data_IF_998059255643
#
_entry.id   IF_998059255643
#
_cell.length_a   1.000
_cell.length_b   1.000
_cell.length_c   1.000
_cell.angle_alpha   90.00
_cell.angle_beta   90.00
_cell.angle_gamma   90.00
#
_symmetry.space_group_name_H-M   'P 1'
#
loop_
_entity.id
_entity.type
_entity.pdbx_description
1 polymer ?
#
# COMPACT_ATOMS: atom_id res chain seq x y z
N UNK A 1 -7.91 -21.03 36.03
CA UNK A 1 -7.67 -21.50 34.76
C UNK A 1 -8.31 -20.77 33.17
N UNK A 2 -9.79 -19.90 33.58
CA UNK A 2 -10.70 -19.64 32.03
C UNK A 2 -10.45 -18.25 32.12
N UNK A 3 -9.85 -17.32 33.11
CA UNK A 3 -9.21 -15.89 33.09
C UNK A 3 -7.85 -16.00 32.22
N UNK A 4 -6.86 -17.04 32.29
CA UNK A 4 -6.12 -16.52 31.54
C UNK A 4 -6.21 -17.33 29.95
N UNK A 5 -7.35 -18.18 29.74
CA UNK A 5 -7.61 -18.41 28.12
C UNK A 5 -8.53 -17.29 28.13
N UNK A 6 -9.23 -16.73 28.22
CA UNK A 6 -10.09 -15.46 27.81
C UNK A 6 -9.05 -14.42 27.96
N UNK A 7 -8.19 -13.87 28.62
CA UNK A 7 -6.62 -13.31 28.03
C UNK A 7 -5.61 -13.59 26.84
N UNK A 8 -5.75 -14.33 27.18
CA UNK A 8 -5.03 -15.56 25.58
C UNK A 8 -6.10 -14.91 24.00
N UNK A 9 -7.10 -15.29 24.62
CA UNK A 9 -8.20 -15.22 23.19
C UNK A 9 -8.26 -13.98 22.47
N UNK A 10 -8.00 -12.48 23.86
CA UNK A 10 -7.99 -11.16 23.23
C UNK A 10 -6.66 -10.71 22.89
N UNK A 11 -5.74 -11.51 23.41
CA UNK A 11 -3.98 -11.11 22.90
C UNK A 11 -4.09 -11.55 21.75
N UNK A 12 -4.49 -12.83 21.31
CA UNK A 12 -4.27 -13.69 19.72
C UNK A 12 -5.19 -13.02 18.94
N UNK A 13 -5.83 -12.53 18.75
CA UNK A 13 -6.50 -11.36 18.22
C UNK A 13 -6.15 -9.92 17.91
N UNK A 14 -5.72 -9.05 18.75
CA UNK A 14 -5.18 -8.64 18.14
C UNK A 14 -3.76 -8.42 17.08
N UNK A 15 -2.97 -9.96 17.91
CA UNK A 15 -1.82 -10.01 16.98
C UNK A 15 -1.92 -10.75 15.53
N UNK A 16 -3.14 -11.18 15.20
CA UNK A 16 -3.78 -11.24 14.04
C UNK A 16 -3.47 -9.77 13.45
N UNK A 17 -4.60 -9.27 13.83
CA UNK A 17 -4.84 -7.41 13.33
C UNK A 17 -3.47 -7.11 12.99
N UNK A 18 -2.59 -6.91 13.83
CA UNK A 18 -1.49 -5.97 13.72
C UNK A 18 -0.82 -6.48 12.37
N UNK A 19 -0.50 -8.52 12.16
CA UNK A 19 0.31 -8.87 11.06
C UNK A 19 -0.46 -8.39 9.68
N UNK A 20 -1.84 -8.68 10.11
CA UNK A 20 -2.78 -8.34 8.91
C UNK A 20 -2.53 -6.81 7.79
N UNK A 21 -2.90 -5.83 9.17
CA UNK A 21 -2.60 -4.63 8.62
C UNK A 21 -1.47 -4.11 8.11
N UNK A 22 0.27 -4.86 8.80
CA UNK A 22 1.20 -4.35 7.99
C UNK A 22 1.08 -5.18 7.13
N UNK A 23 0.80 -6.38 6.57
CA UNK A 23 1.12 -7.16 5.73
C UNK A 23 0.40 -6.81 4.10
N UNK A 24 -1.12 -6.16 4.44
CA UNK A 24 -1.77 -5.39 2.97
C UNK A 24 -0.96 -4.13 2.91
N UNK A 25 -0.81 -3.22 4.00
CA UNK A 25 0.17 -2.01 3.27
C UNK A 25 1.45 -2.29 2.84
N UNK A 26 2.41 -3.08 3.44
CA UNK A 26 3.17 -3.91 2.59
C UNK A 26 3.38 -4.42 0.96
N UNK A 27 2.40 -5.00 0.87
CA UNK A 27 2.13 -5.73 -0.37
C UNK A 27 1.39 -4.56 -1.14
N UNK A 28 0.60 -3.92 -0.62
CA UNK A 28 0.60 -2.65 -1.47
C UNK A 28 1.23 -1.48 -1.97
N UNK A 29 2.09 -1.05 -1.34
CA UNK A 29 3.42 -0.75 -1.23
C UNK A 29 4.50 -1.32 -2.19
N UNK A 30 4.53 -2.21 -2.28
CA UNK A 30 5.24 -2.98 -3.23
C UNK A 30 4.70 -3.28 -4.65
N UNK A 31 3.48 -3.22 -4.83
CA UNK A 31 2.81 -3.19 -6.18
C UNK A 31 2.91 -2.05 -6.57
N UNK A 32 2.00 -0.91 -5.56
CA UNK A 32 1.71 0.65 -6.10
C UNK A 32 3.76 0.76 -7.06
N UNK A 33 4.75 0.87 -6.20
CA UNK A 33 5.69 0.97 -6.54
C UNK A 33 6.93 0.23 -7.89
N UNK A 34 6.14 -1.05 -7.87
CA UNK A 34 6.79 -1.84 -8.82
C UNK A 34 5.63 -1.57 -10.56
N UNK A 35 4.30 -0.77 -9.90
CA UNK A 35 3.54 0.07 -11.67
C UNK A 35 4.33 0.59 -11.97
N UNK A 36 4.79 1.77 -10.99
CA UNK A 36 5.68 3.18 -10.77
C UNK A 36 6.56 3.51 -11.28
N UNK A 37 7.43 1.41 -11.15
CA UNK A 37 9.15 1.00 -11.71
C UNK A 37 8.80 1.01 -13.28
N UNK A 38 7.73 0.20 -13.78
CA UNK A 38 7.25 -0.17 -15.10
C UNK A 38 6.89 1.35 -15.60
N UNK A 39 6.00 2.24 -15.57
CA UNK A 39 5.37 2.97 -16.12
C UNK A 39 6.35 3.89 -16.02
N UNK A 40 7.64 4.21 -15.38
CA UNK A 40 8.86 5.32 -15.75
C UNK A 40 9.21 4.50 -16.97
N UNK A 41 9.82 3.46 -17.21
CA UNK A 41 10.34 2.49 -18.21
C UNK A 41 9.82 3.03 -19.69
N UNK A 42 8.74 2.85 -19.75
CA UNK A 42 7.31 3.05 -20.24
C UNK A 42 7.57 4.29 -21.08
N UNK A 43 6.97 4.90 -20.18
CA UNK A 43 6.70 6.57 -19.88
C UNK A 43 7.90 7.52 -21.06
N UNK A 44 9.32 7.07 -20.47
CA UNK A 44 10.56 7.59 -20.89
C UNK A 44 10.50 7.53 -22.25
N UNK A 45 10.29 6.39 -23.06
CA UNK A 45 10.18 6.18 -24.27
C UNK A 45 9.28 6.86 -25.31
N UNK A 46 8.39 6.88 -24.51
CA UNK A 46 6.74 7.78 -25.37
C UNK A 46 7.44 9.23 -25.06
N UNK A 47 7.46 9.57 -23.93
CA UNK A 47 8.05 11.23 -23.68
C UNK A 47 9.01 11.93 -25.14
N UNK A 48 9.51 11.14 -25.34
CA UNK A 48 10.83 11.19 -26.72
C UNK A 48 9.71 11.27 -27.92
N UNK A 49 8.66 10.36 -28.41
CA UNK A 49 8.07 10.52 -29.11
C UNK A 49 7.30 11.53 -29.22
N UNK A 50 6.74 12.06 -28.09
CA UNK A 50 5.63 13.24 -28.09
C UNK A 50 5.91 13.95 -26.84
N UNK A 51 6.32 14.96 -26.62
CA UNK A 51 6.83 16.11 -25.41
C UNK A 51 5.62 16.41 -24.57
N UNK A 52 4.15 16.38 -25.33
CA UNK A 52 2.97 16.44 -24.48
C UNK A 52 2.58 14.83 -23.68
N UNK A 53 3.07 13.61 -23.78
CA UNK A 53 2.80 13.02 -22.81
C UNK A 53 3.16 13.14 -21.61
N UNK A 54 4.05 13.95 -21.31
CA UNK A 54 5.03 14.34 -19.81
C UNK A 54 4.26 14.74 -18.83
N UNK A 55 2.60 15.11 -19.20
CA UNK A 55 1.47 15.29 -17.93
C UNK A 55 1.33 14.08 -17.59
N UNK A 56 0.52 13.22 -18.77
CA UNK A 56 0.52 11.80 -18.54
C UNK A 56 0.88 11.04 -17.98
N UNK A 57 2.21 10.63 -18.00
CA UNK A 57 3.15 9.98 -17.07
C UNK A 57 3.55 10.43 -16.03
N UNK A 58 3.02 11.81 -15.34
CA UNK A 58 3.33 12.43 -14.09
C UNK A 58 1.92 12.13 -13.56
N UNK A 59 0.77 12.15 -13.63
CA UNK A 59 -0.33 12.08 -13.33
C UNK A 59 -0.69 10.24 -13.21
N UNK A 60 -0.20 9.29 -13.83
CA UNK A 60 -0.14 7.94 -13.47
C UNK A 60 0.71 7.93 -12.45
N UNK A 61 1.88 8.02 -12.23
CA UNK A 61 2.54 8.29 -11.58
C UNK A 61 2.02 8.80 -9.44
N UNK A 62 1.70 9.64 -9.96
CA UNK A 62 0.76 10.54 -8.52
C UNK A 62 0.05 9.57 -8.25
N UNK A 63 -1.59 9.07 -9.15
CA UNK A 63 -2.32 8.18 -8.55
C UNK A 63 -2.00 7.09 -8.15
N UNK A 64 -0.63 6.55 -8.59
CA UNK A 64 -0.29 5.23 -7.99
C UNK A 64 0.00 5.63 -6.21
N UNK A 65 0.48 6.59 -6.16
CA UNK A 65 1.32 6.97 -4.89
C UNK A 65 -0.15 7.40 -4.16
N UNK A 66 -1.17 7.91 -4.33
CA UNK A 66 -2.43 8.36 -3.35
C UNK A 66 -3.11 6.36 -3.11
N UNK A 67 -3.05 5.57 -4.58
CA UNK A 67 -3.93 4.19 -3.81
C UNK A 67 -2.29 3.77 -3.12
N UNK A 68 -1.92 3.69 -2.50
CA UNK A 68 -0.23 3.27 -2.04
C UNK A 68 -0.41 4.09 -0.34
N UNK A 69 -1.21 5.55 -0.07
CA UNK A 69 -1.40 5.83 1.28
C UNK A 69 -2.72 5.68 1.27
N UNK A 70 -4.10 5.18 0.50
CA UNK A 70 -4.91 4.54 0.89
C UNK A 70 -4.94 3.34 1.40
N UNK A 71 -4.07 2.50 1.68
CA UNK A 71 -4.14 1.23 2.31
C UNK A 71 -2.91 1.35 3.50
N UNK A 72 -2.54 2.78 3.86
CA UNK A 72 -1.28 3.12 4.45
C UNK A 72 -2.47 3.31 5.92
N UNK A 73 -3.42 4.28 5.21
CA UNK A 73 -4.32 5.20 6.34
C UNK A 73 -5.31 4.07 7.13
N UNK A 74 -5.87 2.87 5.95
CA UNK A 74 -6.77 1.59 6.61
C UNK A 74 -5.86 1.13 7.34
N UNK A 75 -4.77 0.84 7.42
CA UNK A 75 -3.87 -0.31 8.20
C UNK A 75 -3.50 0.91 9.57
N UNK A 76 -3.53 1.97 9.76
CA UNK A 76 -3.06 3.09 10.87
C UNK A 76 -4.62 2.96 11.66
N UNK A 77 -5.78 2.52 10.64
CA UNK A 77 -7.22 2.78 11.79
C UNK A 77 -7.33 1.00 12.24
N UNK A 78 -6.70 0.00 11.82
CA UNK A 78 -7.09 -0.85 12.25
C UNK A 78 -5.64 -1.58 13.60
N UNK A 79 -4.88 -1.28 13.23
CA UNK A 79 -3.89 -1.43 14.22
C UNK A 79 -4.11 -0.50 15.56
N UNK A 80 -4.88 0.67 15.46
CA UNK A 80 -5.12 1.89 16.41
C UNK A 80 -6.66 1.02 17.53
N UNK A 81 -7.33 0.19 17.17
CA UNK A 81 -8.40 -0.69 17.23
C UNK A 81 -8.04 -2.34 18.31
#
# INVERSE_FOLDING_TARGET
>A
KAFTVYVLGISLHRNFLQQGAGLTVGLSGLVASLTICIVGVVGMRGTTQQPQLFLGMILILVFTEVLGLQSLIVALILATK
#
